data_IF_391710420109
#
_entry.id   IF_391710420109
#
_cell.length_a   1.000
_cell.length_b   1.000
_cell.length_c   1.000
_cell.angle_alpha   90.00
_cell.angle_beta   90.00
_cell.angle_gamma   90.00
#
_symmetry.space_group_name_H-M   'P 1'
#
loop_
_entity.id
_entity.type
_entity.pdbx_description
1 polymer ?
#
# COMPACT_ATOMS: atom_id res chain seq x y z
N UNK A 1 -14.15 8.91 6.58
CA UNK A 1 -12.37 8.41 7.24
C UNK A 1 -12.54 8.97 8.78
N UNK A 2 -11.87 8.54 9.81
CA UNK A 2 -11.63 8.88 11.06
C UNK A 2 -9.81 8.94 11.00
N UNK A 3 -9.19 10.54 11.93
CA UNK A 3 -7.78 10.57 12.13
C UNK A 3 -7.18 9.19 12.43
N UNK A 4 -7.95 8.76 13.04
CA UNK A 4 -7.09 6.84 13.77
C UNK A 4 -7.24 6.61 12.71
N UNK A 5 -8.29 6.41 12.10
CA UNK A 5 -8.33 4.92 11.24
C UNK A 5 -7.47 5.20 9.61
N UNK A 6 -7.23 6.41 9.66
CA UNK A 6 -5.67 7.29 8.53
C UNK A 6 -4.45 7.24 9.10
N UNK A 7 -4.39 7.17 10.35
CA UNK A 7 -2.86 6.78 10.90
C UNK A 7 -2.82 5.49 10.91
N UNK A 8 -3.90 4.66 11.04
CA UNK A 8 -3.71 3.01 11.63
C UNK A 8 -3.14 2.58 9.84
N UNK A 9 -4.28 2.83 8.97
CA UNK A 9 -4.22 2.48 7.48
C UNK A 9 -2.26 2.92 6.70
N UNK A 10 -1.87 3.77 7.39
CA UNK A 10 -0.42 4.46 7.01
C UNK A 10 0.51 3.81 7.79
N UNK A 11 0.44 3.26 9.04
CA UNK A 11 0.93 2.28 9.61
C UNK A 11 1.06 1.14 9.37
N UNK A 12 0.21 0.53 8.75
CA UNK A 12 0.10 -0.73 8.38
C UNK A 12 0.48 -0.96 7.09
N UNK A 13 0.44 0.13 6.05
CA UNK A 13 1.39 0.05 4.79
C UNK A 13 2.60 0.65 5.04
N UNK A 14 2.98 1.49 5.85
CA UNK A 14 4.27 1.68 5.85
C UNK A 14 5.15 0.28 6.50
N UNK A 15 4.42 -0.58 7.52
CA UNK A 15 5.13 -1.58 8.42
C UNK A 15 5.24 -2.68 6.76
N UNK A 16 4.23 -3.03 6.66
CA UNK A 16 4.00 -3.89 5.04
C UNK A 16 5.61 -3.72 4.39
N UNK A 17 5.24 -2.16 3.85
CA UNK A 17 6.52 -2.06 2.75
C UNK A 17 8.23 -1.85 3.40
N UNK A 18 8.13 -1.35 4.90
CA UNK A 18 9.64 -1.80 5.05
C UNK A 18 10.08 -3.35 5.47
N UNK A 19 8.46 -4.05 5.93
CA UNK A 19 8.97 -5.66 5.82
C UNK A 19 9.80 -5.83 4.45
N UNK A 20 9.06 -5.90 3.05
CA UNK A 20 9.32 -6.27 1.80
C UNK A 20 10.54 -5.81 1.48
N UNK A 21 11.16 -4.66 1.78
CA UNK A 21 12.41 -3.83 1.94
C UNK A 21 13.61 -4.78 2.90
N UNK A 22 13.03 -4.96 4.02
CA UNK A 22 14.11 -5.79 4.88
C UNK A 22 14.17 -7.04 5.10
N UNK A 23 13.49 -7.40 3.55
CA UNK A 23 13.75 -9.22 3.98
C UNK A 23 12.72 -9.81 4.91
N UNK A 24 11.51 -9.13 4.95
CA UNK A 24 10.77 -9.79 5.85
C UNK A 24 10.46 -9.59 6.98
N UNK A 25 11.70 -8.42 7.82
CA UNK A 25 11.90 -8.29 8.99
C UNK A 25 11.76 -6.53 8.71
N UNK A 26 10.72 -6.07 10.13
CA UNK A 26 10.47 -4.81 10.73
C UNK A 26 11.72 -4.08 10.92
N UNK A 27 12.17 -3.22 10.30
CA UNK A 27 13.49 -2.70 10.80
C UNK A 27 13.15 -2.31 12.60
N UNK A 28 14.13 -1.69 13.23
CA UNK A 28 13.85 -1.10 14.27
C UNK A 28 13.52 0.50 13.72
N UNK A 29 13.45 1.08 14.51
CA UNK A 29 12.95 2.55 14.67
C UNK A 29 14.04 3.33 14.22
N UNK A 30 15.05 3.59 14.82
CA UNK A 30 16.33 3.86 14.82
C UNK A 30 16.73 3.55 13.32
N UNK A 31 17.18 2.06 13.14
CA UNK A 31 17.11 1.33 11.86
C UNK A 31 16.56 2.12 10.66
N UNK A 32 15.31 2.29 10.73
CA UNK A 32 14.45 3.16 9.93
C UNK A 32 15.05 4.65 9.25
N UNK A 33 15.27 5.12 10.96
CA UNK A 33 15.46 6.77 10.53
C UNK A 33 16.38 7.04 10.02
N UNK A 34 17.87 6.06 10.33
CA UNK A 34 18.89 6.27 9.46
C UNK A 34 18.66 5.73 7.89
N UNK A 35 18.08 4.69 7.47
CA UNK A 35 17.95 4.69 6.10
C UNK A 35 17.05 5.53 5.65
N UNK A 36 16.09 6.40 6.34
CA UNK A 36 15.18 7.19 5.87
C UNK A 36 16.13 8.76 5.22
N UNK A 37 16.67 9.05 5.93
CA UNK A 37 17.72 9.96 6.25
C UNK A 37 18.44 10.23 5.14
N UNK A 38 18.99 8.60 4.89
CA UNK A 38 20.17 9.04 3.93
C UNK A 38 19.32 9.27 2.49
N UNK A 39 18.23 8.69 2.47
CA UNK A 39 17.68 9.13 1.52
C UNK A 39 17.47 10.51 1.04
N UNK A 40 17.22 11.33 1.91
CA UNK A 40 17.26 12.93 2.05
C UNK A 40 18.54 13.53 2.02
N UNK A 41 19.83 12.84 1.37
CA UNK A 41 20.90 13.26 1.12
C UNK A 41 21.46 14.75 2.23
N UNK A 42 21.51 14.84 3.46
CA UNK A 42 21.65 15.94 4.08
C UNK A 42 20.15 17.30 4.13
N UNK A 43 19.00 17.04 3.99
CA UNK A 43 18.30 17.82 3.47
C UNK A 43 17.07 18.29 4.99
N UNK A 44 16.58 19.53 5.56
CA UNK A 44 15.84 19.96 6.77
C UNK A 44 14.42 18.64 6.99
N UNK A 45 14.89 17.62 6.13
CA UNK A 45 14.15 16.70 5.72
C UNK A 45 13.69 15.27 6.84
N UNK A 46 15.75 15.25 7.18
CA UNK A 46 15.82 14.37 8.59
C UNK A 46 14.63 14.16 9.42
N UNK A 47 14.64 12.72 9.59
CA UNK A 47 13.97 12.01 11.18
C UNK A 47 14.38 11.99 12.00
N UNK A 48 14.30 12.29 13.39
CA UNK A 48 14.29 11.36 14.55
C UNK A 48 14.17 10.31 14.48
N UNK A 49 14.70 8.97 15.54
CA UNK A 49 14.27 7.61 16.00
C UNK A 49 12.81 7.73 16.27
N UNK A 50 12.40 9.21 17.07
CA UNK A 50 10.83 8.79 17.82
C UNK A 50 10.40 9.17 16.75
N UNK A 51 10.65 10.43 15.78
CA UNK A 51 9.68 10.44 14.63
C UNK A 51 9.14 9.49 13.99
N UNK A 52 10.51 8.80 13.43
CA UNK A 52 10.32 7.15 12.88
C UNK A 52 9.52 5.61 13.63
N UNK A 53 9.75 6.16 14.79
CA UNK A 53 8.28 5.08 15.89
C UNK A 53 7.34 5.78 15.86
N UNK A 54 6.95 6.94 15.70
CA UNK A 54 5.49 7.28 15.44
C UNK A 54 4.84 7.07 14.43
N UNK A 55 5.42 6.74 13.49
CA UNK A 55 5.29 7.06 11.97
C UNK A 55 5.10 5.16 11.99
N UNK A 56 5.52 3.98 12.46
CA UNK A 56 5.47 2.96 12.62
C UNK A 56 4.54 2.21 13.11
N UNK A 57 4.26 3.07 14.46
CA UNK A 57 3.12 3.37 15.22
C UNK A 57 1.78 3.43 14.97
N UNK A 58 1.52 4.72 14.09
CA UNK A 58 0.27 5.14 13.47
C UNK A 58 -0.06 6.23 14.76
N UNK A 59 0.99 6.85 15.29
CA UNK A 59 0.30 8.54 16.47
C UNK A 59 0.87 9.43 15.64
N UNK A 60 1.74 9.45 14.73
CA UNK A 60 1.62 10.64 13.34
C UNK A 60 1.73 10.23 12.27
N UNK A 61 1.43 11.38 11.22
CA UNK A 61 2.00 11.00 9.77
C UNK A 61 3.08 11.95 9.61
N UNK A 62 3.83 11.62 8.05
CA UNK A 62 5.19 12.62 7.96
C UNK A 62 4.35 13.69 6.98
N UNK A 63 4.91 14.67 7.13
CA UNK A 63 4.28 15.86 6.07
C UNK A 63 4.37 15.67 4.83
N UNK A 64 3.74 16.45 3.46
CA UNK A 64 3.86 15.96 2.34
C UNK A 64 4.82 15.63 1.89
N UNK A 65 5.93 16.86 2.11
CA UNK A 65 7.76 16.39 1.45
C UNK A 65 8.18 15.27 1.34
N UNK A 66 8.19 14.71 2.94
CA UNK A 66 8.50 13.61 3.61
C UNK A 66 7.46 12.08 3.43
N UNK A 67 6.73 12.59 3.19
CA UNK A 67 5.64 11.63 2.17
C UNK A 67 6.11 11.37 0.47
N UNK A 68 6.12 12.24 0.23
CA UNK A 68 7.04 12.01 -1.05
C UNK A 68 8.87 11.29 -1.38
N UNK A 69 8.98 11.43 0.09
CA UNK A 69 10.09 10.45 0.37
C UNK A 69 10.35 9.13 0.11
N UNK A 70 8.92 8.90 1.08
CA UNK A 70 8.61 7.35 1.08
C UNK A 70 8.18 6.86 -0.02
N UNK A 71 7.04 7.49 -0.51
CA UNK A 71 6.80 7.21 -2.07
C UNK A 71 8.19 6.65 -3.15
N UNK A 72 8.49 7.37 -3.24
CA UNK A 72 9.84 7.07 -4.36
C UNK A 72 10.46 6.08 -3.31
N UNK A 73 10.72 6.55 -2.24
CA UNK A 73 12.11 5.04 -1.56
C UNK A 73 11.57 3.67 -1.69
N UNK A 74 9.84 3.86 -0.86
CA UNK A 74 9.54 2.66 -0.41
C UNK A 74 8.39 1.77 -1.82
N UNK A 75 7.92 2.77 -2.23
CA UNK A 75 6.82 2.52 -3.21
C UNK A 75 5.59 2.59 -2.90
N UNK A 76 5.23 3.56 -1.86
CA UNK A 76 4.04 3.52 -1.36
C UNK A 76 2.93 3.93 -1.86
N UNK A 77 1.89 3.02 -2.15
CA UNK A 77 0.22 3.65 -3.05
C UNK A 77 -0.30 4.42 -1.78
N UNK A 78 0.08 5.83 -2.21
CA UNK A 78 -0.60 6.70 -1.11
C UNK A 78 -2.55 6.57 -1.27
N UNK A 79 -2.89 6.08 -3.01
CA UNK A 79 -4.49 5.50 -2.61
C UNK A 79 -5.06 4.82 -1.60
N UNK A 80 -3.82 3.99 -1.70
CA UNK A 80 -4.38 3.03 -1.03
C UNK A 80 -4.13 2.97 0.62
N UNK A 81 -3.89 4.71 0.78
CA UNK A 81 -3.09 4.60 2.40
C UNK A 81 -4.77 5.74 2.75
N UNK A 82 -4.90 6.39 1.60
CA UNK A 82 -6.13 7.30 1.87
C UNK A 82 -7.66 7.19 1.25
N UNK A 83 -7.79 6.08 0.92
CA UNK A 83 -8.91 5.56 0.12
C UNK A 83 -9.24 4.56 1.61
N UNK A 84 -11.20 4.78 1.61
CA UNK A 84 -11.95 4.13 2.16
C UNK A 84 -11.86 2.95 2.10
N UNK A 85 -12.20 2.55 0.51
CA UNK A 85 -12.31 1.54 0.43
C UNK A 85 -11.85 0.24 1.12
N UNK A 86 -12.78 -0.82 1.78
CA UNK A 86 -12.21 -1.84 2.42
C UNK A 86 -11.38 -2.90 1.27
N UNK A 87 -10.09 -3.11 1.66
CA UNK A 87 -9.00 -4.07 1.18
C UNK A 87 -9.75 -5.20 0.17
N UNK A 88 -9.62 -4.84 -1.06
CA UNK A 88 -10.65 -6.20 -1.84
C UNK A 88 -9.95 -7.04 -0.97
N UNK A 89 -10.42 -7.95 -0.61
CA UNK A 89 -9.77 -9.25 0.54
C UNK A 89 -9.19 -9.83 -0.23
N UNK A 90 -7.80 -9.53 0.12
CA UNK A 90 -6.10 -10.57 -0.34
C UNK A 90 -7.36 -11.89 -0.25
N UNK A 91 -7.23 -12.65 -1.89
CA UNK A 91 -7.85 -13.86 -1.99
C UNK A 91 -9.17 -13.94 -2.65
N UNK A 92 -9.49 -13.11 -3.99
CA UNK A 92 -10.01 -13.94 -4.61
C UNK A 92 -9.21 -15.12 -5.66
N UNK A 93 -8.89 -16.10 -5.14
CA UNK A 93 -7.89 -16.84 -5.59
C UNK A 93 -7.50 -16.70 -6.16
N UNK A 94 -6.04 -16.37 -6.29
CA UNK A 94 -4.55 -16.59 -7.91
C UNK A 94 -4.82 -18.01 -7.91
N UNK A 95 -5.61 -18.93 -7.79
CA UNK A 95 -5.73 -20.05 -8.74
C UNK A 95 -5.22 -19.73 -10.37
N UNK A 96 -4.91 -20.44 -10.75
CA UNK A 96 -4.08 -20.69 -12.31
C UNK A 96 -5.30 -20.47 -13.00
N UNK A 97 -6.57 -21.13 -12.82
CA UNK A 97 -7.90 -20.72 -13.58
C UNK A 97 -8.59 -19.47 -13.46
N UNK A 98 -8.40 -19.01 -12.52
CA UNK A 98 -9.11 -17.00 -12.56
C UNK A 98 -8.28 -16.27 -13.40
N UNK A 99 -6.92 -16.28 -13.36
CA UNK A 99 -6.18 -15.93 -13.98
C UNK A 99 -6.02 -16.05 -15.49
N UNK A 100 -6.20 -17.00 -15.90
CA UNK A 100 -7.00 -17.84 -17.23
C UNK A 100 -8.00 -17.40 -17.86
N UNK A 101 -9.41 -17.17 -16.83
CA UNK A 101 -10.28 -16.86 -17.27
C UNK A 101 -10.27 -15.10 -17.46
N UNK A 102 -9.45 -14.40 -16.61
CA UNK A 102 -9.68 -13.14 -16.43
C UNK A 102 -8.52 -13.11 -17.85
N UNK A 103 -7.54 -13.42 -18.28
CA UNK A 103 -6.98 -12.95 -19.56
C UNK A 103 -7.99 -13.80 -21.05
N UNK A 104 -8.71 -14.38 -21.03
CA UNK A 104 -9.84 -15.09 -21.98
C UNK A 104 -10.86 -13.55 -21.91
N UNK A 105 -11.20 -13.32 -20.95
CA UNK A 105 -12.21 -12.44 -20.62
C UNK A 105 -11.51 -10.90 -21.39
N UNK A 106 -10.30 -10.78 -21.25
CA UNK A 106 -9.76 -9.56 -21.58
C UNK A 106 -9.59 -9.42 -23.25
N UNK A 107 -9.35 -10.64 -23.27
CA UNK A 107 -9.39 -10.83 -24.97
C UNK A 107 -11.09 -10.77 -26.17
N UNK A 108 -11.85 -11.02 -25.45
CA UNK A 108 -13.06 -11.14 -25.83
C UNK A 108 -13.15 -9.69 -26.85
N UNK A 109 -14.62 -9.74 -27.57
CA UNK A 109 -15.07 -8.42 -28.36
C UNK A 109 -16.35 -7.98 -27.28
N UNK A 110 -16.40 -6.78 -27.08
CA UNK A 110 -17.62 -6.11 -25.93
C UNK A 110 -18.85 -6.58 -26.39
N UNK A 111 -19.59 -7.19 -26.80
CA UNK A 111 -20.76 -7.69 -27.28
C UNK A 111 -20.47 -9.45 -26.21
N UNK A 112 -19.51 -9.88 -26.39
CA UNK A 112 -19.30 -11.36 -25.55
C UNK A 112 -18.85 -10.80 -24.07
N UNK A 113 -18.60 -9.63 -23.91
CA UNK A 113 -18.18 -9.46 -22.76
C UNK A 113 -18.98 -8.92 -21.53
N UNK A 114 -20.49 -7.83 -22.33
CA UNK A 114 -21.43 -7.78 -22.16
C UNK A 114 -22.49 -9.21 -21.78
N UNK A 115 -22.49 -9.91 -22.37
CA UNK A 115 -23.25 -11.82 -22.20
C UNK A 115 -22.80 -12.13 -20.95
N UNK A 116 -21.42 -11.95 -20.81
CA UNK A 116 -21.06 -12.68 -19.46
C UNK A 116 -20.89 -12.15 -18.49
N UNK A 117 -21.07 -10.54 -18.82
CA UNK A 117 -21.50 -10.02 -17.16
C UNK A 117 -23.01 -9.88 -16.97
N UNK A 118 -24.05 -9.82 -17.51
CA UNK A 118 -25.55 -10.24 -17.83
C UNK A 118 -25.98 -11.68 -17.21
N UNK A 119 -24.81 -12.44 -17.81
CA UNK A 119 -25.26 -14.07 -16.99
C UNK A 119 -24.43 -14.13 -15.20
N UNK A 120 -23.27 -13.45 -15.22
CA UNK A 120 -23.02 -13.28 -13.86
C UNK A 120 -23.91 -12.69 -12.86
N UNK A 121 -24.64 -11.11 -13.60
CA UNK A 121 -25.78 -10.61 -12.64
C UNK A 121 -26.22 -11.03 -12.31
N UNK A 122 -27.04 -12.45 -13.45
CA UNK A 122 -28.09 -12.98 -13.12
C UNK A 122 -27.75 -14.19 -11.81
N UNK A 123 -26.96 -14.17 -11.65
CA UNK A 123 -26.44 -15.24 -10.39
C UNK A 123 -26.18 -14.63 -9.12
N UNK A 124 -26.63 -13.90 -8.81
CA UNK A 124 -26.51 -12.92 -7.80
C UNK A 124 -27.41 -12.50 -7.60
#
# INVERSE_FOLDING_TARGET
MTRQTLLENFSARLRDHLKQRFRGRLPSAAAFAVQFNWQCQHSPLAISGETARRWIRGNSLPDETRLTVLVEWLGLDLQQVFSHAPEPAAELGADLQTSELLKLFMQMETPKKQLVLDFLRSLT
#
